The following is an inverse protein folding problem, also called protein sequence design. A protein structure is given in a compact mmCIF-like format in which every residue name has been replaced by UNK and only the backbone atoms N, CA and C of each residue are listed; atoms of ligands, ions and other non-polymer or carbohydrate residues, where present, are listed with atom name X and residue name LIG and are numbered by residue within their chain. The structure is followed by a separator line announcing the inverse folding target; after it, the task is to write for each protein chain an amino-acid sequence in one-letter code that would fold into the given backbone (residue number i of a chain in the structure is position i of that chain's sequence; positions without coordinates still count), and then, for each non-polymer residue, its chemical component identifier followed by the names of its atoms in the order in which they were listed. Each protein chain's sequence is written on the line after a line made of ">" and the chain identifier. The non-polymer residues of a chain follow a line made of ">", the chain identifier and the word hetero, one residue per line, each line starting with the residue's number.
data_IF_861093692653
#
_entry.id   IF_861093692653
#
_cell.length_a   1.000
_cell.length_b   1.000
_cell.length_c   1.000
_cell.angle_alpha   90.00
_cell.angle_beta   90.00
_cell.angle_gamma   90.00
#
_symmetry.space_group_name_H-M   'P 1'
#
loop_
_entity.id
_entity.type
_entity.pdbx_description
1 polymer ?
#
# COMPACT_ATOMS: atom_id res chain seq x y z
N UNK A 1 -36.65 11.93 13.54
CA UNK A 1 -35.70 12.12 11.51
C UNK A 1 -34.40 12.11 11.90
N UNK A 2 -33.93 10.96 11.53
CA UNK A 2 -32.42 10.74 11.54
C UNK A 2 -31.80 12.21 10.19
N UNK A 3 -31.16 13.00 10.87
CA UNK A 3 -30.12 14.52 9.88
C UNK A 3 -28.74 12.97 9.96
N UNK A 4 -28.91 12.15 8.84
CA UNK A 4 -28.01 11.67 8.51
C UNK A 4 -26.40 12.03 8.57
N UNK A 5 -26.06 11.36 9.22
CA UNK A 5 -24.23 11.44 9.10
C UNK A 5 -23.86 11.17 7.83
N UNK A 6 -23.61 11.82 6.55
CA UNK A 6 -23.05 11.82 5.51
C UNK A 6 -22.37 13.11 5.01
N UNK A 7 -22.23 14.17 5.90
CA UNK A 7 -21.28 15.24 5.56
C UNK A 7 -19.67 15.10 5.75
N UNK A 8 -19.38 14.02 6.43
CA UNK A 8 -18.24 13.30 6.99
C UNK A 8 -17.21 13.05 5.55
N UNK A 9 -17.72 13.20 4.52
CA UNK A 9 -17.00 12.88 3.45
C UNK A 9 -16.59 13.30 1.99
N UNK A 10 -16.89 14.66 2.22
CA UNK A 10 -15.74 15.43 1.90
C UNK A 10 -14.32 15.11 1.44
N UNK A 11 -14.09 13.80 0.75
CA UNK A 11 -12.76 14.37 0.28
C UNK A 11 -12.14 15.02 -0.66
N UNK A 12 -11.77 16.17 -0.53
CA UNK A 12 -11.09 17.46 -0.94
C UNK A 12 -9.85 16.76 -2.04
N UNK A 13 -10.13 16.60 -3.52
CA UNK A 13 -9.26 15.66 -3.72
C UNK A 13 -7.68 16.42 -4.04
N UNK A 14 -7.13 15.91 -2.99
CA UNK A 14 -5.48 16.04 -3.08
C UNK A 14 -4.99 16.02 -4.36
N UNK A 15 -4.41 16.66 -4.65
CA UNK A 15 -3.73 17.03 -6.18
C UNK A 15 -3.89 15.86 -6.94
N UNK A 16 -4.49 16.06 -7.83
CA UNK A 16 -4.79 14.93 -9.11
C UNK A 16 -3.26 14.39 -9.60
N UNK A 17 -2.18 15.20 -9.41
CA UNK A 17 -0.84 14.79 -10.29
C UNK A 17 -0.16 13.89 -8.99
N UNK A 18 0.12 13.99 -7.91
CA UNK A 18 1.32 13.78 -6.78
C UNK A 18 -0.17 12.79 -5.66
N UNK A 19 -0.21 11.56 -6.09
CA UNK A 19 -1.09 10.71 -5.06
C UNK A 19 0.24 10.29 -4.02
N UNK A 20 -0.21 9.68 -2.79
CA UNK A 20 0.79 8.78 -1.84
C UNK A 20 0.75 7.78 -2.30
N UNK A 21 1.34 6.79 -2.53
CA UNK A 21 2.03 5.62 -2.86
C UNK A 21 2.62 4.77 -2.29
N UNK A 22 2.18 3.52 -1.13
CA UNK A 22 2.84 2.98 -0.61
C UNK A 22 3.61 2.00 -1.15
N UNK A 23 5.19 1.86 -1.41
CA UNK A 23 6.10 0.78 -1.79
C UNK A 23 6.24 -0.15 -0.97
N UNK A 24 5.54 -1.56 -1.16
CA UNK A 24 5.61 -2.47 0.08
C UNK A 24 7.10 -3.67 -0.61
N UNK A 25 8.45 -3.43 0.23
CA UNK A 25 9.25 -4.28 -0.43
C UNK A 25 9.48 -5.46 0.95
N UNK A 26 8.46 -5.87 1.85
CA UNK A 26 8.43 -6.86 3.06
C UNK A 26 7.31 -7.22 3.47
N UNK A 27 6.49 -7.82 2.73
CA UNK A 27 5.12 -8.17 3.40
C UNK A 27 4.53 -9.97 2.83
N UNK A 28 3.56 -9.56 2.65
CA UNK A 28 2.75 -11.42 2.35
C UNK A 28 2.51 -10.72 0.52
N UNK A 29 2.13 -9.75 0.39
CA UNK A 29 2.13 -9.39 -1.15
C UNK A 29 2.97 -7.83 -1.48
N UNK A 30 4.38 -8.19 -1.41
CA UNK A 30 5.04 -7.12 -1.95
C UNK A 30 4.93 -6.37 -3.08
N UNK A 31 4.56 -5.03 -3.43
CA UNK A 31 4.32 -4.18 -4.83
C UNK A 31 3.99 -2.75 -4.34
N UNK A 32 3.04 -2.60 -5.15
CA UNK A 32 2.94 -0.58 -4.65
C UNK A 32 1.19 -0.61 -4.44
N UNK A 33 0.75 0.20 -3.82
CA UNK A 33 -0.20 0.33 -3.35
C UNK A 33 -0.79 2.02 -3.16
N UNK A 34 -2.29 2.13 -4.17
CA UNK A 34 -2.27 3.66 -3.68
C UNK A 34 -3.34 4.32 -2.45
N UNK A 35 -3.59 3.11 -1.86
CA UNK A 35 -4.20 3.45 -0.26
C UNK A 35 -3.74 2.39 0.84
N UNK A 36 -3.46 3.22 1.76
CA UNK A 36 -3.27 2.68 3.48
C UNK A 36 -4.15 1.45 3.38
N UNK A 37 -5.25 1.39 3.40
CA UNK A 37 -6.49 0.08 3.52
C UNK A 37 -5.80 -1.02 2.60
N UNK A 38 -5.97 -0.50 1.59
CA UNK A 38 -4.91 -1.77 0.70
C UNK A 38 -4.16 -2.49 1.17
N UNK A 39 -3.32 -1.82 1.57
CA UNK A 39 -1.89 -1.81 2.11
C UNK A 39 -1.97 -2.52 3.17
N UNK A 40 -2.53 -2.47 4.09
CA UNK A 40 -2.32 -2.86 5.38
C UNK A 40 -3.29 -4.48 5.40
N UNK A 41 -4.48 -4.66 4.39
CA UNK A 41 -5.46 -5.80 3.60
C UNK A 41 -4.22 -6.93 3.32
N UNK A 42 -4.23 -6.62 2.13
CA UNK A 42 -3.68 -7.11 1.26
C UNK A 42 -2.09 -7.47 1.08
N UNK A 43 -1.49 -6.61 1.16
CA UNK A 43 -0.04 -6.33 1.37
C UNK A 43 0.29 -6.86 2.67
N UNK A 44 0.28 -6.29 3.41
CA UNK A 44 0.80 -6.65 5.11
C UNK A 44 0.01 -8.25 5.72
N UNK A 45 -1.38 -8.03 5.60
CA UNK A 45 -2.22 -8.94 6.42
C UNK A 45 -2.00 -8.81 7.84
N UNK A 46 -1.83 -8.02 8.30
CA UNK A 46 -1.66 -7.50 9.68
C UNK A 46 -0.15 -7.93 10.59
N UNK A 47 0.83 -8.60 9.31
CA UNK A 47 1.87 -8.76 9.76
C UNK A 47 3.40 -8.45 10.07
N UNK A 48 2.95 -6.97 9.81
CA UNK A 48 3.45 -6.34 10.16
C UNK A 48 5.10 -6.51 8.68
N UNK A 49 5.89 -5.64 8.14
CA UNK A 49 6.41 -5.27 7.29
C UNK A 49 7.43 -4.03 6.63
N UNK A 50 7.97 -3.80 5.70
CA UNK A 50 8.88 -2.80 5.31
C UNK A 50 8.25 -2.09 3.96
N UNK A 51 7.50 -0.91 4.44
CA UNK A 51 6.64 0.14 3.43
C UNK A 51 7.35 1.57 3.39
N UNK A 52 7.88 2.08 2.63
CA UNK A 52 8.41 3.60 2.29
C UNK A 52 7.13 4.19 1.42
N UNK A 53 6.60 4.76 1.79
CA UNK A 53 5.67 6.26 1.21
C UNK A 53 6.61 6.79 0.04
N UNK A 54 6.18 6.76 -1.42
CA UNK A 54 6.43 7.51 -2.03
C UNK A 54 5.38 8.55 -2.58
N UNK A 55 5.80 10.07 -2.99
CA UNK A 55 4.88 10.87 -3.25
C UNK A 55 5.48 11.21 -4.60
N UNK A 56 4.22 10.79 -6.19
CA UNK A 56 5.02 11.05 -7.34
C UNK A 56 3.80 9.99 -7.76
N UNK A 57 4.21 9.55 -9.72
CA UNK A 57 2.88 9.24 -10.01
C UNK A 57 3.05 7.17 -9.51
N UNK A 58 2.27 6.59 -10.27
CA UNK A 58 2.50 5.26 -10.28
C UNK A 58 3.39 4.26 -10.82
N UNK A 59 3.62 5.07 -12.27
CA UNK A 59 4.59 4.34 -12.55
C UNK A 59 5.73 4.44 -12.25
N UNK A 60 6.33 5.53 -11.53
CA UNK A 60 7.16 5.69 -10.70
C UNK A 60 7.54 4.68 -9.74
N UNK A 61 6.59 5.19 -9.00
CA UNK A 61 6.59 3.91 -7.62
C UNK A 61 6.80 2.55 -8.50
N UNK A 62 6.38 2.09 -9.44
CA UNK A 62 6.48 0.86 -9.90
C UNK A 62 7.60 0.40 -10.49
N UNK A 63 8.25 1.18 -11.21
CA UNK A 63 9.61 1.43 -11.55
C UNK A 63 11.05 1.11 -10.55
N UNK A 64 10.28 1.62 -9.53
CA UNK A 64 11.75 1.71 -8.08
C UNK A 64 11.29 0.67 -7.29
N UNK A 65 9.83 -0.38 -7.42
CA UNK A 65 9.34 -1.49 -6.82
C UNK A 65 10.56 -2.86 -8.00
N UNK A 66 10.04 -2.93 -9.10
CA UNK A 66 10.83 -3.43 -10.17
C UNK A 66 12.32 -3.13 -9.95
N UNK A 67 12.92 -2.33 -9.92
CA UNK A 67 14.47 -2.08 -9.51
C UNK A 67 14.49 -3.01 -8.08
N UNK A 68 13.81 -2.52 -7.09
CA UNK A 68 14.64 -3.15 -5.99
C UNK A 68 14.03 -4.55 -5.66
N UNK A 69 13.18 -5.09 -6.94
CA UNK A 69 13.32 -6.54 -6.71
C UNK A 69 14.25 -7.07 -7.94
N UNK A 70 14.81 -6.37 -8.62
CA UNK A 70 15.63 -7.00 -9.27
C UNK A 70 16.75 -6.91 -8.80
N UNK A 71 17.20 -5.90 -7.56
CA UNK A 71 18.25 -6.04 -6.68
C UNK A 71 18.33 -7.30 -5.69
N UNK A 72 17.06 -7.68 -5.54
CA UNK A 72 16.39 -8.25 -4.18
C UNK A 72 16.22 -7.85 -2.93
N UNK A 73 15.83 -7.15 -2.96
CA UNK A 73 15.81 -6.17 -2.10
C UNK A 73 13.95 -6.36 -1.77
N UNK A 74 13.47 -7.11 -2.63
CA UNK A 74 11.67 -7.56 -2.41
C UNK A 74 11.68 -9.02 -1.32
N UNK A 75 11.29 -8.90 0.01
CA UNK A 75 11.42 -10.30 0.43
C UNK A 75 9.83 -10.63 0.74
N UNK A 76 9.23 -11.65 0.63
CA UNK A 76 8.18 -12.27 1.02
C UNK A 76 8.09 -12.47 2.13
N UNK A 77 6.79 -12.43 3.13
CA UNK A 77 6.45 -12.98 4.22
C UNK A 77 6.17 -14.44 3.59
N UNK A 78 6.56 -15.41 4.90
CA UNK A 78 5.97 -16.89 4.87
C UNK A 78 4.69 -16.73 5.52
N UNK A 79 3.24 -17.35 4.48
CA UNK A 79 2.05 -17.36 5.32
C UNK A 79 2.41 -18.48 6.12
N UNK A 80 2.16 -17.97 7.26
CA UNK A 80 1.54 -19.41 8.17
C UNK A 80 0.41 -19.29 8.14
N UNK A 81 0.24 -20.43 7.27
CA UNK A 81 -0.99 -21.36 7.48
C UNK A 81 -1.13 -21.48 8.96
N UNK A 82 -1.89 -20.93 9.81
CA UNK A 82 -2.19 -21.50 10.98
C UNK A 82 -2.69 -23.16 10.98
N UNK A 83 -1.55 -23.62 11.40
CA UNK A 83 -1.97 -25.54 12.02
C UNK A 83 -3.47 -25.03 13.08
N UNK A 84 -4.13 -24.94 12.82
CA UNK A 84 -5.43 -25.52 13.59
C UNK A 84 -5.46 -26.82 13.83
#
# INVERSE_FOLDING_TARGET
>A
MDEGVFDALQVIPVNKDKSLLYILTRGIAPGVYTSKSQLIRDGLQFRGGTVTVYKGSHAEARCIFDDWKAHGKVKLLKKVIGAL
#
